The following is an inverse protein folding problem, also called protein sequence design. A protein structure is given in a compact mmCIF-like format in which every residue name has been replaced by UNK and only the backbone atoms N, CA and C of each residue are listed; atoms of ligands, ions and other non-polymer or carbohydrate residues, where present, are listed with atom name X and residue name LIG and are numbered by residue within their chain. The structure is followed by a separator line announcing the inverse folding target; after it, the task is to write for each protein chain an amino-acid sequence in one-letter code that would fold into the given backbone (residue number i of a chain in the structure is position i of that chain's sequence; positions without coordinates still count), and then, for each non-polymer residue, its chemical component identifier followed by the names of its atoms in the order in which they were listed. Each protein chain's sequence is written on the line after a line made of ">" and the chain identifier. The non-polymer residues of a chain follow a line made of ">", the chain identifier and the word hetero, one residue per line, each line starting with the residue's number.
data_IF_570238355955
#
_entry.id   IF_570238355955
#
_cell.length_a   1.000
_cell.length_b   1.000
_cell.length_c   1.000
_cell.angle_alpha   90.00
_cell.angle_beta   90.00
_cell.angle_gamma   90.00
#
_symmetry.space_group_name_H-M   'P 1'
#
loop_
_entity.id
_entity.type
_entity.pdbx_description
1 polymer ?
#
# COMPACT_ATOMS: atom_id res chain seq x y z
N UNK A 1 -8.34 13.55 15.55
CA UNK A 1 -8.39 12.19 14.57
C UNK A 1 -8.71 13.15 13.02
N UNK A 2 -8.14 12.15 12.52
CA UNK A 2 -8.02 12.42 10.56
C UNK A 2 -8.82 11.14 10.11
N UNK A 3 -9.50 11.72 9.21
CA UNK A 3 -10.50 11.03 8.57
C UNK A 3 -9.81 10.69 7.16
N UNK A 4 -9.63 9.06 7.24
CA UNK A 4 -8.72 8.40 6.40
C UNK A 4 -9.51 8.36 4.89
N UNK A 5 -10.12 9.15 4.23
CA UNK A 5 -10.49 9.51 2.50
C UNK A 5 -9.56 8.05 1.92
N UNK A 6 -8.72 7.90 2.12
CA UNK A 6 -8.02 6.76 0.89
C UNK A 6 -8.68 5.23 1.14
N UNK A 7 -8.94 4.98 2.52
CA UNK A 7 -9.72 3.96 2.62
C UNK A 7 -10.77 2.89 2.36
N UNK A 8 -11.33 4.38 1.99
CA UNK A 8 -13.21 4.62 1.37
C UNK A 8 -12.61 4.63 -0.38
N UNK A 9 -11.82 5.10 -0.76
CA UNK A 9 -11.49 5.61 -2.12
C UNK A 9 -9.86 6.02 -1.90
N UNK A 10 -9.39 5.10 -2.65
CA UNK A 10 -7.82 4.66 -3.26
C UNK A 10 -7.68 5.90 -4.25
N UNK A 11 -9.04 5.61 -5.17
CA UNK A 11 -8.83 6.85 -6.71
C UNK A 11 -8.72 8.15 -6.27
N UNK A 12 -9.21 8.56 -5.10
CA UNK A 12 -8.95 10.09 -4.98
C UNK A 12 -8.10 10.56 -4.90
N UNK A 13 -7.54 11.50 -5.70
CA UNK A 13 -6.81 12.39 -6.40
C UNK A 13 -6.31 13.47 -5.40
N UNK A 14 -7.33 14.43 -4.94
CA UNK A 14 -7.21 15.68 -3.74
C UNK A 14 -8.74 15.56 -2.91
N UNK A 15 -8.51 16.07 -2.17
CA UNK A 15 -9.53 16.81 -1.27
C UNK A 15 -9.58 17.64 -0.46
N UNK A 16 -10.93 18.62 -0.34
CA UNK A 16 -10.36 20.15 0.48
C UNK A 16 -10.23 19.24 1.99
N UNK A 17 -9.17 19.87 2.79
CA UNK A 17 -9.40 19.63 4.10
C UNK A 17 -8.85 21.12 5.40
N UNK A 18 -8.50 20.76 6.66
CA UNK A 18 -8.17 21.75 7.29
C UNK A 18 -6.93 21.22 8.05
N UNK A 19 -6.17 22.27 8.50
CA UNK A 19 -4.86 21.87 9.21
C UNK A 19 -5.15 22.03 10.56
N UNK A 20 -4.90 20.82 11.29
CA UNK A 20 -5.40 20.77 12.96
C UNK A 20 -4.37 21.02 13.47
N UNK A 21 -3.23 20.55 13.22
CA UNK A 21 -1.76 20.68 13.85
C UNK A 21 -0.34 20.84 13.04
N UNK A 22 0.44 21.46 13.57
CA UNK A 22 1.70 21.76 13.10
C UNK A 22 2.88 21.44 13.87
N UNK A 23 3.56 20.83 13.68
CA UNK A 23 5.01 20.65 14.25
C UNK A 23 5.95 20.36 14.10
N UNK A 24 7.42 20.25 14.39
CA UNK A 24 8.66 19.96 14.09
C UNK A 24 8.81 18.04 12.68
N UNK A 25 7.60 17.52 12.98
CA UNK A 25 7.59 16.53 12.22
C UNK A 25 6.60 16.43 11.26
N UNK A 26 5.77 17.68 11.28
CA UNK A 26 5.01 17.80 9.96
C UNK A 26 3.55 18.62 9.83
N UNK A 27 2.58 18.16 9.16
CA UNK A 27 1.36 18.94 8.97
C UNK A 27 0.45 17.87 9.04
N UNK A 28 -0.82 18.26 10.05
CA UNK A 28 -1.95 17.29 10.47
C UNK A 28 -2.70 17.42 9.51
N UNK A 29 -3.45 16.81 8.73
CA UNK A 29 -5.11 17.47 8.72
C UNK A 29 -6.54 16.41 9.26
N UNK A 30 -7.68 17.52 9.19
CA UNK A 30 -8.75 16.80 9.92
C UNK A 30 -9.31 15.39 8.67
N UNK A 31 -8.71 15.78 7.77
CA UNK A 31 -8.95 14.66 6.41
C UNK A 31 -7.72 14.68 5.59
N UNK A 32 -7.62 13.35 4.95
CA UNK A 32 -6.33 12.75 4.16
C UNK A 32 -6.84 11.89 2.71
N UNK A 33 -6.45 11.97 2.27
CA UNK A 33 -6.27 11.57 0.52
C UNK A 33 -4.72 10.82 0.48
N UNK A 34 -3.95 11.15 1.44
CA UNK A 34 -2.43 10.66 1.38
C UNK A 34 -2.27 9.29 2.34
N UNK A 35 -1.96 8.16 1.56
CA UNK A 35 -1.74 6.88 2.18
C UNK A 35 -0.25 7.18 3.11
N UNK A 36 -0.50 6.98 4.46
CA UNK A 36 0.96 6.64 5.11
C UNK A 36 1.96 5.81 5.29
N UNK A 37 2.86 5.71 4.85
CA UNK A 37 4.48 4.65 5.33
C UNK A 37 3.52 3.15 5.83
N UNK A 38 2.91 2.40 5.66
CA UNK A 38 2.66 1.35 6.41
C UNK A 38 2.73 0.02 5.22
N UNK A 39 2.92 -1.29 5.78
CA UNK A 39 2.60 -2.36 5.21
C UNK A 39 3.63 -2.80 4.31
N UNK A 40 4.82 -2.13 3.64
CA UNK A 40 5.52 -1.98 3.10
C UNK A 40 5.45 -1.20 2.00
N UNK A 41 4.56 -0.60 1.93
CA UNK A 41 4.23 0.65 0.96
C UNK A 41 4.61 1.78 1.64
N UNK A 42 5.48 2.75 0.85
CA UNK A 42 5.65 3.76 0.74
C UNK A 42 4.52 4.67 1.12
N UNK A 43 4.47 5.96 1.60
CA UNK A 43 3.89 6.85 2.07
C UNK A 43 3.98 7.92 0.94
N UNK A 44 2.57 8.57 0.84
CA UNK A 44 2.18 9.49 -0.29
C UNK A 44 3.28 10.72 -0.29
N UNK A 45 3.67 11.29 -1.74
CA UNK A 45 3.95 12.34 -2.20
C UNK A 45 3.09 13.11 -2.85
N UNK A 46 3.10 14.57 -2.43
CA UNK A 46 2.14 15.78 -3.69
C UNK A 46 2.37 17.05 -2.59
N UNK A 47 1.36 17.70 -2.92
CA UNK A 47 0.85 19.07 -2.33
C UNK A 47 -0.07 19.44 -1.26
N UNK A 48 0.09 20.51 -0.62
CA UNK A 48 -1.29 21.48 -0.01
C UNK A 48 -1.22 22.64 -0.59
N UNK A 49 -2.25 22.84 -1.25
CA UNK A 49 -2.62 23.93 -1.99
C UNK A 49 -3.50 25.07 -1.18
N UNK A 50 -2.66 26.22 -1.15
CA UNK A 50 -3.82 27.34 0.03
C UNK A 50 -4.60 28.05 -0.89
N UNK A 51 -5.53 28.81 -0.20
CA UNK A 51 -6.50 29.43 -0.80
C UNK A 51 -5.28 31.05 -1.28
N UNK A 52 -4.95 31.45 -1.33
CA UNK A 52 -3.79 32.44 -0.79
C UNK A 52 -2.86 32.07 -2.68
N UNK A 53 -2.74 30.77 -3.40
CA UNK A 53 -2.26 30.72 -3.99
C UNK A 53 -0.42 29.46 -4.08
N UNK A 54 -0.69 29.80 -2.76
CA UNK A 54 1.12 29.10 -1.96
C UNK A 54 0.33 27.90 -2.18
N UNK A 55 1.78 26.97 -2.95
CA UNK A 55 2.03 25.37 -2.42
C UNK A 55 2.85 24.56 -1.57
N UNK A 56 2.60 23.85 -0.92
CA UNK A 56 3.87 23.19 0.48
C UNK A 56 3.10 21.97 -0.12
N UNK A 57 4.73 21.65 -1.02
CA UNK A 57 5.04 20.23 -1.46
C UNK A 57 5.44 19.14 -0.41
N UNK A 58 5.17 18.37 -0.31
CA UNK A 58 4.66 17.36 0.77
C UNK A 58 5.70 16.09 0.41
N UNK A 59 6.91 15.91 0.43
CA UNK A 59 7.90 14.70 0.24
C UNK A 59 7.56 13.28 0.80
N UNK A 60 6.80 13.26 2.00
CA UNK A 60 6.26 12.08 2.74
C UNK A 60 5.05 12.17 3.37
N UNK A 61 4.77 10.83 3.59
CA UNK A 61 3.35 10.95 4.05
C UNK A 61 3.95 9.80 5.28
N UNK A 62 3.78 9.77 6.78
CA UNK A 62 3.73 9.01 8.04
C UNK A 62 2.70 8.90 8.69
N UNK A 63 3.10 7.91 9.49
CA UNK A 63 1.82 7.69 10.84
C UNK A 63 2.14 8.50 11.81
N UNK A 64 1.30 9.18 12.29
CA UNK A 64 1.61 9.47 14.04
C UNK A 64 1.61 8.67 14.78
N UNK A 65 1.36 8.93 15.96
CA UNK A 65 1.66 8.45 17.84
C UNK A 65 -0.21 7.57 17.84
N UNK A 66 -1.11 7.82 16.97
CA UNK A 66 -2.78 7.63 17.04
C UNK A 66 -2.75 6.92 16.20
N UNK A 67 -3.67 6.06 16.07
CA UNK A 67 -3.93 4.80 15.16
C UNK A 67 -4.08 5.69 13.90
N UNK A 68 -5.15 6.41 13.93
CA UNK A 68 -5.51 7.37 12.71
C UNK A 68 -5.18 8.58 12.22
N UNK A 69 -4.11 8.81 13.04
CA UNK A 69 -3.05 10.23 12.68
C UNK A 69 -2.04 10.45 11.57
N UNK A 70 -2.41 11.00 10.48
CA UNK A 70 -1.65 11.29 10.02
C UNK A 70 -0.64 12.68 9.69
N UNK A 71 1.33 12.29 9.07
CA UNK A 71 1.83 13.84 9.33
C UNK A 71 2.16 13.69 7.69
N UNK A 72 1.77 14.79 7.37
CA UNK A 72 2.57 15.07 5.99
C UNK A 72 3.41 15.67 6.12
N UNK A 73 4.53 15.07 5.70
CA UNK A 73 6.34 15.71 5.83
C UNK A 73 6.21 17.03 4.80
N UNK A 74 6.55 17.91 5.33
CA UNK A 74 6.49 18.87 3.65
C UNK A 74 8.59 19.14 3.48
N UNK A 75 8.19 19.50 2.23
CA UNK A 75 9.94 19.10 1.54
C UNK A 75 10.60 20.57 2.25
N UNK A 76 12.12 20.24 2.49
CA UNK A 76 13.08 21.15 3.32
C UNK A 76 12.68 22.82 2.55
N UNK A 77 12.52 23.53 3.73
CA UNK A 77 12.65 24.64 3.07
C UNK A 77 11.17 25.66 2.69
N UNK A 78 10.13 24.46 2.52
CA UNK A 78 8.35 24.89 2.62
C UNK A 78 8.22 25.63 3.86
N UNK A 79 7.69 26.77 3.82
CA UNK A 79 6.69 27.77 5.07
C UNK A 79 5.57 26.65 5.10
N UNK A 80 5.26 26.55 6.91
CA UNK A 80 4.59 26.06 7.61
C UNK A 80 2.96 26.42 7.41
N UNK A 81 1.70 25.89 7.52
CA UNK A 81 0.68 26.71 7.12
C UNK A 81 -0.04 26.95 8.66
N UNK A 82 -0.46 27.84 8.97
CA UNK A 82 -1.09 28.34 10.48
C UNK A 82 -1.98 26.85 10.96
N UNK A 83 -1.99 26.70 11.84
CA UNK A 83 -3.63 25.70 12.34
C UNK A 83 -4.70 26.59 12.25
N UNK A 84 -5.80 25.59 11.54
CA UNK A 84 -7.25 26.65 11.20
C UNK A 84 -7.06 26.23 9.20
N UNK A 85 -6.17 26.83 8.70
CA UNK A 85 -5.86 26.82 7.41
C UNK A 85 -6.82 25.67 6.61
N UNK A 86 -7.33 26.29 5.51
CA UNK A 86 -8.35 25.75 4.58
C UNK A 86 -6.80 25.20 3.63
N UNK A 87 -7.18 24.21 3.11
CA UNK A 87 -6.01 23.52 2.08
C UNK A 87 -6.87 22.39 1.15
N UNK A 88 -6.28 22.52 -0.09
CA UNK A 88 -6.53 21.35 -1.32
C UNK A 88 -5.62 20.70 -0.87
N UNK A 89 -5.29 19.22 -0.58
CA UNK A 89 -4.43 17.95 -0.68
C UNK A 89 -4.44 17.25 -1.41
N UNK A 90 -3.63 17.18 -2.77
CA UNK A 90 -3.59 16.52 -3.53
C UNK A 90 -2.22 15.43 -3.93
N UNK A 91 -2.56 14.10 -3.97
CA UNK A 91 -1.50 13.55 -4.11
C UNK A 91 -0.84 13.36 -5.85
N UNK A 92 0.13 12.95 -5.68
CA UNK A 92 1.10 12.80 -6.69
C UNK A 92 0.42 11.34 -7.27
N UNK A 93 -0.75 11.67 -8.00
CA UNK A 93 -1.48 10.41 -8.95
C UNK A 93 -0.85 9.38 -9.34
N UNK A 94 0.17 10.03 -10.23
CA UNK A 94 1.03 9.26 -11.29
C UNK A 94 2.22 7.45 -10.13
N UNK A 95 2.26 8.48 -9.03
CA UNK A 95 3.09 7.98 -8.14
C UNK A 95 2.03 6.50 -7.51
N UNK A 96 1.30 7.28 -6.94
CA UNK A 96 0.26 6.55 -6.24
C UNK A 96 0.17 5.38 -7.16
N UNK A 97 -0.64 5.25 -8.16
CA UNK A 97 -1.03 4.70 -8.99
C UNK A 97 0.08 3.48 -9.36
N UNK A 98 1.39 3.60 -9.77
CA UNK A 98 2.14 2.94 -9.84
C UNK A 98 3.02 1.75 -8.46
N UNK A 99 2.56 2.91 -7.26
CA UNK A 99 2.85 1.95 -6.19
C UNK A 99 1.35 1.08 -5.45
N UNK A 100 -0.08 1.43 -6.27
CA UNK A 100 -1.16 0.38 -6.24
C UNK A 100 -0.75 -0.73 -7.27
N UNK A 101 -0.67 -0.87 -8.26
CA UNK A 101 -0.52 -1.73 -9.78
C UNK A 101 1.10 -2.65 -9.00
N UNK A 102 2.02 -2.25 -8.44
CA UNK A 102 2.96 -2.98 -7.36
C UNK A 102 2.09 -3.54 -6.68
N UNK A 103 1.51 -3.17 -5.20
CA UNK A 103 1.12 -3.57 -4.43
C UNK A 103 -0.01 -4.77 -4.59
N UNK A 104 -0.74 -4.65 -5.78
CA UNK A 104 -1.81 -5.31 -6.20
C UNK A 104 -1.08 -6.96 -6.55
N UNK A 105 0.14 -6.29 -7.57
CA UNK A 105 0.81 -7.53 -8.05
C UNK A 105 1.57 -8.75 -7.28
N UNK A 106 2.11 -7.68 -5.75
CA UNK A 106 2.80 -8.84 -4.99
C UNK A 106 1.46 -9.66 -3.90
N UNK A 107 0.32 -9.32 -4.09
CA UNK A 107 -0.57 -10.11 -3.47
C UNK A 107 -1.27 -11.34 -4.89
N UNK A 108 -1.20 -10.90 -6.16
CA UNK A 108 -1.11 -11.83 -6.68
C UNK A 108 0.51 -12.99 -6.73
N UNK A 109 1.35 -12.63 -6.28
CA UNK A 109 2.28 -12.94 -6.18
C UNK A 109 2.18 -14.23 -4.63
N UNK A 110 1.35 -14.11 -3.95
CA UNK A 110 1.18 -14.68 -2.76
C UNK A 110 0.62 -15.63 -3.23
N UNK A 111 -0.10 -15.53 -4.53
CA UNK A 111 -1.13 -16.49 -4.77
C UNK A 111 -0.75 -17.29 -5.59
N UNK A 112 0.48 -17.49 -6.11
CA UNK A 112 1.27 -18.31 -7.41
C UNK A 112 2.54 -18.56 -6.49
N UNK A 113 3.53 -17.84 -5.35
CA UNK A 113 4.18 -18.99 -4.66
C UNK A 113 3.90 -19.51 -3.30
N UNK A 114 3.62 -20.88 -3.52
CA UNK A 114 3.75 -21.75 -2.12
C UNK A 114 4.62 -21.38 -0.89
N UNK A 115 4.03 -20.71 0.03
CA UNK A 115 4.57 -20.57 1.33
C UNK A 115 4.15 -19.05 2.01
N UNK A 116 4.94 -19.25 3.50
CA UNK A 116 4.04 -17.92 4.44
C UNK A 116 5.20 -16.89 3.74
N UNK A 117 4.74 -15.62 4.00
CA UNK A 117 5.26 -14.19 3.53
C UNK A 117 6.17 -13.96 5.13
N UNK A 118 7.22 -13.90 4.78
CA UNK A 118 8.00 -12.90 5.81
C UNK A 118 8.40 -11.76 6.06
N UNK A 119 8.42 -11.33 4.78
CA UNK A 119 9.00 -9.85 4.50
C UNK A 119 8.42 -9.32 3.25
N UNK A 120 8.15 -8.25 2.34
CA UNK A 120 7.75 -7.46 1.70
C UNK A 120 7.95 -6.13 1.58
N UNK A 121 8.26 -5.25 0.53
CA UNK A 121 8.65 -4.10 -0.01
C UNK A 121 7.64 -3.71 -1.01
N UNK A 122 7.09 -2.73 -1.43
CA UNK A 122 6.74 -2.08 -2.50
C UNK A 122 7.51 -0.41 -2.80
N UNK A 123 7.84 -0.40 -4.10
CA UNK A 123 8.83 0.34 -4.41
C UNK A 123 7.98 0.93 -5.25
N UNK A 124 8.61 2.69 -6.05
CA UNK A 124 7.89 2.71 -7.54
C UNK A 124 8.69 1.79 -8.81
N UNK A 125 7.62 0.91 -9.99
CA UNK A 125 7.91 0.38 -10.34
C UNK A 125 8.72 -1.20 -10.43
N UNK A 126 8.68 -1.22 -9.18
CA UNK A 126 9.23 -2.52 -8.35
C UNK A 126 8.88 -3.01 -6.79
N UNK A 127 8.65 -4.04 -6.80
CA UNK A 127 8.40 -4.62 -5.50
C UNK A 127 9.05 -6.02 -5.41
N UNK A 128 9.12 -6.57 -3.83
CA UNK A 128 9.69 -8.12 -3.59
C UNK A 128 8.50 -8.67 -2.69
N UNK A 129 9.07 -9.67 -2.68
CA UNK A 129 8.83 -10.75 -1.10
C UNK A 129 9.09 -11.49 -0.83
N UNK A 130 9.59 -11.91 0.48
CA UNK A 130 10.41 -12.79 0.92
C UNK A 130 9.32 -14.06 1.33
N UNK A 131 9.68 -15.48 0.93
CA UNK A 131 8.73 -16.18 0.89
C UNK A 131 9.46 -17.43 1.93
N UNK A 132 8.55 -18.15 2.90
CA UNK A 132 9.09 -18.91 3.73
C UNK A 132 8.97 -20.21 3.01
N UNK A 133 10.35 -20.69 2.09
CA UNK A 133 10.12 -21.86 1.14
C UNK A 133 11.10 -23.22 1.17
N UNK A 134 11.30 -24.55 2.52
CA UNK A 134 12.33 -24.60 2.78
C UNK A 134 12.63 -26.00 1.42
N UNK A 135 13.81 -26.04 0.88
CA UNK A 135 14.02 -26.82 0.31
C UNK A 135 13.69 -26.41 -1.67
N UNK A 136 13.06 -25.15 -1.66
CA UNK A 136 12.32 -25.49 -3.19
C UNK A 136 13.20 -24.61 -3.87
N UNK A 137 13.11 -25.50 -4.78
CA UNK A 137 14.00 -24.06 -5.91
C UNK A 137 12.28 -23.87 -7.03
N UNK A 138 12.75 -22.32 -6.47
CA UNK A 138 12.07 -21.19 -7.42
C UNK A 138 11.79 -20.85 -8.84
N UNK A 139 10.98 -21.69 -9.94
CA UNK A 139 10.81 -21.16 -11.34
C UNK A 139 10.48 -19.75 -11.62
N UNK A 140 11.41 -19.22 -11.79
CA UNK A 140 10.99 -17.84 -12.50
C UNK A 140 10.37 -17.45 -13.62
N UNK A 141 10.62 -18.08 -14.49
CA UNK A 141 9.52 -18.13 -16.05
C UNK A 141 8.32 -18.72 -15.32
N UNK A 142 8.04 -19.86 -15.23
CA UNK A 142 6.81 -20.01 -14.45
C UNK A 142 6.04 -19.03 -13.77
N UNK A 143 6.85 -18.78 -12.79
CA UNK A 143 6.36 -17.61 -11.63
C UNK A 143 6.10 -16.14 -12.68
N UNK A 144 6.70 -15.93 -13.94
CA UNK A 144 6.32 -15.02 -14.97
C UNK A 144 4.71 -15.05 -15.19
N UNK A 145 5.51 -16.05 -16.10
CA UNK A 145 4.08 -16.42 -16.84
C UNK A 145 2.88 -16.73 -16.16
N UNK A 146 2.77 -17.37 -14.60
CA UNK A 146 1.38 -17.59 -13.99
C UNK A 146 1.21 -15.74 -13.39
N UNK A 147 2.03 -15.38 -13.24
CA UNK A 147 1.56 -13.74 -12.85
C UNK A 147 0.86 -12.99 -14.30
N UNK A 148 1.56 -12.68 -15.23
CA UNK A 148 1.18 -12.18 -16.31
C UNK A 148 -0.48 -12.79 -16.83
N UNK A 149 -1.13 -14.04 -16.71
CA UNK A 149 -1.91 -14.79 -16.82
C UNK A 149 -2.75 -14.21 -16.14
N UNK A 150 -2.68 -13.71 -14.81
CA UNK A 150 -3.44 -13.14 -14.04
C UNK A 150 -3.92 -11.92 -13.98
N UNK A 151 -2.91 -11.23 -14.26
CA UNK A 151 -3.30 -9.77 -14.59
C UNK A 151 -3.99 -9.88 -15.77
N UNK A 152 -3.93 -10.34 -17.47
CA UNK A 152 -4.62 -10.53 -18.61
C UNK A 152 -6.12 -11.02 -17.85
N UNK A 153 -6.12 -12.29 -17.07
CA UNK A 153 -7.39 -12.53 -16.50
C UNK A 153 -8.48 -11.23 -16.09
N UNK A 154 -8.12 -10.07 -16.02
CA UNK A 154 -9.10 -8.81 -15.51
C UNK A 154 -9.47 -9.17 -13.89
N UNK A 155 -8.83 -10.06 -13.20
CA UNK A 155 -9.80 -10.06 -12.09
C UNK A 155 -10.34 -8.89 -11.18
N UNK A 156 -11.54 -8.66 -10.44
CA UNK A 156 -11.61 -7.74 -9.59
C UNK A 156 -10.98 -7.99 -8.46
N UNK A 157 -10.67 -6.41 -8.04
CA UNK A 157 -10.20 -6.01 -6.31
C UNK A 157 -10.89 -5.45 -5.74
N UNK A 158 -11.34 -5.52 -4.85
CA UNK A 158 -12.41 -4.63 -4.15
C UNK A 158 -11.66 -5.51 -2.35
N UNK A 159 -11.70 -4.05 -1.54
CA UNK A 159 -11.76 -4.32 -0.30
C UNK A 159 -13.00 -3.99 0.85
N UNK A 160 -12.80 -5.54 1.44
CA UNK A 160 -13.74 -6.10 2.24
C UNK A 160 -13.59 -5.67 3.80
N UNK A 161 -14.32 -5.55 4.38
CA UNK A 161 -14.28 -5.35 6.09
C UNK A 161 -15.27 -6.46 7.06
N UNK A 162 -14.22 -7.24 7.79
CA UNK A 162 -14.99 -8.69 8.89
C UNK A 162 -14.49 -7.49 10.30
N UNK A 163 -15.00 -8.33 11.29
CA UNK A 163 -14.94 -8.58 13.22
C UNK A 163 -13.31 -9.09 12.87
N UNK A 164 -12.84 -8.41 14.11
CA UNK A 164 -11.95 -9.41 15.09
C UNK A 164 -12.01 -10.58 15.02
N UNK A 165 -13.67 -11.21 15.58
CA UNK A 165 -13.64 -12.12 15.59
C UNK A 165 -14.09 -13.17 14.46
N UNK A 166 -14.44 -12.87 13.46
CA UNK A 166 -14.35 -13.56 11.85
C UNK A 166 -13.04 -13.87 11.67
N UNK A 167 -12.00 -12.55 11.36
CA UNK A 167 -10.53 -12.64 11.29
C UNK A 167 -10.38 -13.99 12.75
N UNK A 168 -10.39 -14.00 13.86
CA UNK A 168 -9.85 -15.02 14.71
C UNK A 168 -10.50 -16.66 14.00
N UNK A 169 -11.45 -16.58 13.66
CA UNK A 169 -12.46 -18.12 12.91
C UNK A 169 -11.40 -18.32 12.06
N UNK A 170 -10.78 -17.40 10.68
CA UNK A 170 -10.15 -18.17 9.76
C UNK A 170 -8.56 -17.60 9.38
N UNK A 171 -7.77 -17.86 10.47
CA UNK A 171 -6.30 -17.89 10.82
C UNK A 171 -5.90 -17.66 9.35
N UNK A 172 -5.93 -18.83 8.47
CA UNK A 172 -5.74 -18.94 7.32
C UNK A 172 -5.27 -17.58 6.15
N UNK A 173 -6.27 -17.17 6.62
CA UNK A 173 -6.02 -15.07 5.62
C UNK A 173 -5.29 -14.93 5.73
N UNK A 174 -4.20 -14.82 7.47
CA UNK A 174 -2.89 -14.13 7.45
C UNK A 174 -2.12 -14.58 7.31
N UNK A 175 -1.64 -14.43 5.94
CA UNK A 175 -0.37 -15.55 5.50
C UNK A 175 1.18 -14.77 5.59
N UNK A 176 1.18 -13.20 6.18
CA UNK A 176 2.48 -12.67 6.67
C UNK A 176 2.60 -13.07 8.50
N UNK A 177 4.01 -13.60 8.39
CA UNK A 177 4.86 -14.11 9.72
C UNK A 177 4.78 -13.14 10.64
N UNK A 178 5.04 -11.64 10.19
CA UNK A 178 5.84 -11.04 11.16
C UNK A 178 4.85 -9.55 11.30
N UNK A 179 3.90 -9.23 9.91
CA UNK A 179 3.07 -8.04 10.36
C UNK A 179 1.47 -8.86 10.40
N UNK A 180 1.25 -8.53 11.62
CA UNK A 180 -0.06 -8.75 12.35
C UNK A 180 -1.25 -7.60 11.64
N UNK A 181 -2.40 -7.76 11.25
CA UNK A 181 -3.49 -7.13 10.98
C UNK A 181 -3.73 -6.36 12.08
N UNK A 182 -3.69 -4.72 12.17
CA UNK A 182 -4.30 -4.01 13.36
C UNK A 182 -5.36 -5.06 14.11
N UNK A 183 -5.25 -6.03 15.47
CA UNK A 183 -6.19 -6.11 15.98
C UNK A 183 -6.89 -5.24 17.34
N UNK A 184 -7.96 -5.17 17.96
CA UNK A 184 -8.46 -4.60 19.10
C UNK A 184 -8.81 -2.95 18.59
N UNK A 185 -9.22 -3.10 17.01
CA UNK A 185 -9.81 -1.95 16.29
C UNK A 185 -11.23 -2.33 16.03
N UNK A 186 -12.00 -3.49 16.11
CA UNK A 186 -12.94 -3.75 16.33
C UNK A 186 -13.52 -4.60 14.32
N UNK A 187 -12.81 -3.65 13.64
CA UNK A 187 -12.66 -4.55 12.32
C UNK A 187 -11.25 -4.27 11.64
N UNK A 188 -11.12 -5.44 10.88
CA UNK A 188 -10.36 -5.55 9.95
C UNK A 188 -10.73 -5.61 8.54
N UNK A 189 -9.54 -4.30 7.69
CA UNK A 189 -9.70 -4.31 6.11
C UNK A 189 -9.22 -5.79 5.13
N UNK A 190 -9.86 -5.94 4.47
CA UNK A 190 -8.90 -7.34 3.85
C UNK A 190 -9.06 -7.00 2.22
N UNK A 191 -8.58 -7.19 1.59
CA UNK A 191 -8.67 -6.94 -0.03
C UNK A 191 -8.41 -8.37 -0.40
N UNK A 192 -9.93 -8.22 -1.55
CA UNK A 192 -9.52 -9.70 -2.13
C UNK A 192 -9.32 -9.13 -3.57
N UNK A 193 -8.92 -9.83 -4.19
CA UNK A 193 -8.62 -10.42 -5.57
C UNK A 193 -9.41 -11.35 -6.40
N UNK A 194 -11.18 -11.26 -6.94
CA UNK A 194 -11.88 -12.36 -6.94
C UNK A 194 -11.44 -13.62 -7.68
N UNK A 195 -11.77 -14.80 -6.67
CA UNK A 195 -11.27 -16.19 -7.24
C UNK A 195 -9.76 -16.48 -7.01
N UNK A 196 -8.84 -15.36 -6.66
CA UNK A 196 -7.16 -15.44 -6.48
C UNK A 196 -6.89 -15.44 -5.18
N UNK A 197 -6.94 -14.58 -4.27
CA UNK A 197 -6.40 -14.11 -3.17
C UNK A 197 -7.12 -13.37 -2.59
N UNK A 198 -7.31 -13.71 -1.15
CA UNK A 198 -8.03 -12.70 0.22
C UNK A 198 -7.39 -12.90 1.50
N UNK A 199 -6.41 -11.33 1.50
CA UNK A 199 -6.01 -11.43 2.85
C UNK A 199 -5.84 -10.00 3.64
N UNK A 200 -5.78 -9.70 4.56
CA UNK A 200 -6.14 -8.36 5.46
C UNK A 200 -4.72 -7.93 4.88
N UNK A 201 -5.07 -6.45 4.22
CA UNK A 201 -4.48 -5.23 3.76
C UNK A 201 -4.87 -4.02 4.27
N UNK A 202 -3.82 -3.02 4.98
CA UNK A 202 -3.79 -1.54 5.13
C UNK A 202 -3.72 -0.43 3.70
N UNK A 203 -2.96 -1.62 2.93
CA UNK A 203 -2.73 -0.34 1.85
C UNK A 203 -3.60 -0.20 0.53
N UNK A 204 -3.35 0.49 -0.69
CA UNK A 204 -3.99 1.08 -1.67
C UNK A 204 -3.75 0.00 -2.78
N UNK A 205 -4.89 -0.68 -3.67
CA UNK A 205 -4.96 -1.23 -4.61
C UNK A 205 -5.49 -0.65 -6.28
N UNK A 206 -5.15 -1.10 -6.83
CA UNK A 206 -6.03 -0.94 -8.24
C UNK A 206 -7.60 -1.95 -8.14
N UNK A 207 -8.18 -1.23 -9.30
CA UNK A 207 -9.62 -1.86 -8.92
C UNK A 207 -9.90 -2.96 -10.07
N UNK A 208 -8.52 -3.84 -10.99
CA UNK A 208 -8.50 -4.52 -11.53
C UNK A 208 -7.50 -5.24 -11.60
N UNK A 209 -6.56 -6.24 -11.91
CA UNK A 209 -5.51 -7.00 -11.98
C UNK A 209 -5.60 -6.42 -13.58
N UNK A 210 -6.21 -6.06 -14.84
CA UNK A 210 -5.19 -5.64 -15.85
C UNK A 210 -4.75 -4.45 -15.40
N UNK A 211 -5.05 -3.99 -14.97
CA UNK A 211 -4.50 -2.36 -14.44
C UNK A 211 -2.97 -2.37 -13.99
N UNK A 212 -2.28 -3.08 -13.79
CA UNK A 212 -0.74 -3.55 -13.39
C UNK A 212 -0.36 -3.57 -14.34
N UNK A 213 -0.96 -3.93 -15.80
CA UNK A 213 0.32 -4.10 -16.68
C UNK A 213 1.27 -5.50 -16.92
N UNK A 214 2.25 -5.51 -17.81
CA UNK A 214 2.94 -6.55 -17.73
C UNK A 214 4.08 -6.09 -16.87
N UNK A 215 4.71 -7.54 -16.08
CA UNK A 215 5.29 -7.71 -15.31
C UNK A 215 6.30 -8.72 -15.17
N UNK A 216 8.01 -8.41 -14.95
CA UNK A 216 8.44 -9.68 -15.02
C UNK A 216 9.22 -10.10 -13.71
N UNK A 217 9.36 -10.87 -13.10
CA UNK A 217 10.38 -11.77 -12.19
C UNK A 217 11.74 -11.27 -12.57
N UNK A 218 11.98 -10.27 -11.92
CA UNK A 218 13.38 -9.67 -12.12
C UNK A 218 14.59 -10.30 -11.94
N UNK A 219 14.61 -11.09 -10.44
CA UNK A 219 15.59 -11.54 -9.67
C UNK A 219 14.99 -12.81 -8.23
N UNK A 220 15.21 -13.94 -8.15
CA UNK A 220 15.20 -14.66 -7.34
C UNK A 220 16.11 -15.44 -6.84
N UNK A 221 16.38 -14.67 -5.13
CA UNK A 221 17.85 -14.66 -4.51
C UNK A 221 17.43 -15.55 -2.82
N UNK A 222 18.50 -16.15 -2.70
CA UNK A 222 18.31 -17.00 -1.36
C UNK A 222 18.93 -16.33 -0.05
N UNK A 223 17.84 -16.30 0.95
CA UNK A 223 18.10 -15.41 1.73
C UNK A 223 18.24 -16.09 3.36
N UNK A 224 18.91 -17.30 2.85
CA UNK A 224 19.32 -18.31 4.07
C UNK A 224 18.42 -19.64 3.71
N UNK A 225 18.59 -20.16 4.53
CA UNK A 225 18.35 -21.73 3.90
C UNK A 225 16.74 -22.07 4.08
N UNK A 226 16.01 -21.21 4.07
CA UNK A 226 14.88 -21.64 4.00
C UNK A 226 13.88 -20.38 3.10
N UNK A 227 14.66 -19.15 3.42
CA UNK A 227 14.22 -17.92 3.01
C UNK A 227 14.07 -17.70 1.18
N UNK A 228 13.17 -17.28 0.35
CA UNK A 228 13.72 -16.92 -0.69
C UNK A 228 12.89 -15.85 -0.96
N UNK A 229 13.70 -14.98 -1.77
CA UNK A 229 13.46 -13.52 -2.07
C UNK A 229 12.90 -13.14 -3.63
N UNK A 230 11.35 -13.42 -3.94
CA UNK A 230 11.36 -12.81 -5.27
C UNK A 230 11.03 -11.35 -5.70
N UNK A 231 12.12 -10.65 -6.34
CA UNK A 231 11.94 -9.30 -7.02
C UNK A 231 10.62 -9.15 -8.36
N UNK A 232 9.96 -8.50 -8.31
CA UNK A 232 8.93 -7.94 -9.21
C UNK A 232 9.68 -6.33 -9.89
N UNK A 233 9.28 -6.68 -11.16
CA UNK A 233 9.23 -5.13 -12.28
C UNK A 233 8.13 -4.88 -12.88
N UNK A 234 7.97 -4.10 -13.59
CA UNK A 234 6.85 -3.74 -14.41
C UNK A 234 7.93 -4.13 -15.70
N UNK A 235 7.16 -4.35 -16.78
CA UNK A 235 7.86 -5.13 -18.16
C UNK A 235 7.77 -3.67 -19.32
N UNK A 236 8.95 -2.68 -18.57
CA UNK A 236 8.74 -1.58 -19.90
C UNK A 236 7.94 -0.07 -19.63
#
# INVERSE_FOLDING_TARGET
>A
MTELIFRDDAYLRSATARVIAVDGRGIRLDRTVFYPLGGGQPGDKGALRLDTGETIAIADTLKGDLPDEVIHVPAPGMPLPEAGTAVLAEIDWERRHRLMRMHTCLHLLCSVVPGAVTGGQVEDGKGRLDFDVPGSSLDKEEIGRRLNALVAAAHPVRALSISDEELAEKPDLVRTMRVQPPLGTGRVRLIEILGVDLQPCGGTHVRTTAEIGPVLVAKIENKGRQNRRVNLAFAG
#
